data_IF_108796779474
#
_entry.id   IF_108796779474
#
_cell.length_a   1.000
_cell.length_b   1.000
_cell.length_c   1.000
_cell.angle_alpha   90.00
_cell.angle_beta   90.00
_cell.angle_gamma   90.00
#
_symmetry.space_group_name_H-M   'P 1'
#
loop_
_entity.id
_entity.type
_entity.pdbx_description
1 polymer ?
#
# COMPACT_ATOMS: atom_id res chain seq x y z
N UNK A 1 32.83 36.32 -3.99
CA UNK A 1 32.37 35.27 -4.23
C UNK A 1 30.62 35.64 -4.14
N UNK A 2 29.89 35.41 -5.50
CA UNK A 2 28.48 35.61 -5.31
C UNK A 2 27.64 34.47 -4.20
N UNK A 3 27.40 34.55 -3.25
CA UNK A 3 26.68 33.69 -2.71
C UNK A 3 24.78 33.12 -3.40
N UNK A 4 25.28 32.11 -4.40
CA UNK A 4 23.93 31.52 -5.19
C UNK A 4 23.31 32.05 -4.31
N UNK A 5 21.82 32.74 -4.25
CA UNK A 5 20.97 32.64 -3.75
C UNK A 5 20.29 31.00 -3.66
N UNK A 6 19.81 30.62 -2.46
CA UNK A 6 19.52 29.30 -2.27
C UNK A 6 17.88 29.32 -3.10
N UNK A 7 17.61 28.84 -4.25
CA UNK A 7 16.32 28.75 -4.27
C UNK A 7 15.18 28.24 -3.53
N UNK A 8 14.42 29.37 -3.22
CA UNK A 8 13.89 28.45 -2.34
C UNK A 8 12.82 28.15 -3.29
N UNK A 9 12.39 26.37 -2.74
CA UNK A 9 11.47 25.51 -3.73
C UNK A 9 10.27 25.84 -2.90
N UNK A 10 9.22 26.36 -3.77
CA UNK A 10 7.85 26.13 -3.36
C UNK A 10 6.88 25.23 -3.26
N UNK A 11 7.93 23.75 -3.47
CA UNK A 11 7.25 22.43 -3.46
C UNK A 11 6.77 22.15 -1.72
N UNK A 12 6.64 22.03 -1.28
CA UNK A 12 6.78 21.14 0.36
C UNK A 12 6.96 20.10 0.44
N UNK A 13 8.20 20.41 1.36
CA UNK A 13 9.06 18.79 1.22
C UNK A 13 8.98 18.34 2.95
N UNK A 14 9.09 17.39 3.60
CA UNK A 14 8.65 17.26 4.96
C UNK A 14 10.58 16.84 5.42
N UNK A 15 11.27 17.24 4.85
CA UNK A 15 12.33 17.84 5.51
C UNK A 15 12.91 18.65 4.66
N UNK A 16 13.94 18.99 5.09
CA UNK A 16 14.96 20.29 5.01
C UNK A 16 16.16 19.52 4.15
N UNK A 17 16.49 18.29 4.21
CA UNK A 17 17.62 17.29 3.41
C UNK A 17 17.57 18.06 1.63
N UNK A 18 18.68 18.42 1.12
CA UNK A 18 19.37 18.75 0.00
C UNK A 18 18.99 17.94 -1.05
N UNK A 19 18.01 18.26 -2.25
CA UNK A 19 18.33 17.07 -2.94
C UNK A 19 18.91 17.26 -4.53
N UNK A 20 19.73 16.02 -5.77
CA UNK A 20 19.94 17.11 -6.35
C UNK A 20 18.92 16.65 -7.20
N UNK A 21 19.05 18.29 -8.32
CA UNK A 21 17.60 18.35 -9.29
C UNK A 21 17.58 16.81 -10.24
N UNK A 22 16.76 16.08 -10.56
CA UNK A 22 16.93 15.46 -11.87
C UNK A 22 16.79 15.44 -12.84
N UNK A 23 17.59 15.56 -13.81
CA UNK A 23 17.50 15.91 -15.04
C UNK A 23 17.00 14.69 -16.09
N UNK A 24 17.36 13.33 -16.19
CA UNK A 24 16.72 12.27 -16.80
C UNK A 24 17.43 10.95 -16.34
N UNK A 25 16.39 9.92 -16.56
CA UNK A 25 16.62 8.57 -16.01
C UNK A 25 16.47 7.79 -17.36
N UNK A 26 17.21 6.14 -17.30
CA UNK A 26 16.96 5.56 -18.19
C UNK A 26 17.37 3.43 -17.32
N UNK A 27 16.75 3.11 -17.76
CA UNK A 27 16.49 1.71 -16.81
C UNK A 27 16.94 1.91 -15.38
N UNK A 28 18.18 1.36 -14.58
CA UNK A 28 18.01 1.42 -13.61
C UNK A 28 19.16 3.03 -13.06
N UNK A 29 19.11 3.57 -14.23
CA UNK A 29 20.05 4.56 -13.62
C UNK A 29 19.10 6.20 -13.67
N UNK A 30 19.41 7.38 -13.25
CA UNK A 30 19.11 8.76 -13.23
C UNK A 30 20.44 9.28 -13.02
N UNK A 31 20.28 10.82 -13.55
CA UNK A 31 21.30 11.61 -13.55
C UNK A 31 20.51 13.02 -12.89
N UNK A 32 21.48 13.77 -12.52
CA UNK A 32 20.98 15.21 -11.99
C UNK A 32 22.08 16.14 -13.25
N UNK A 33 20.93 17.07 -12.30
CA UNK A 33 21.48 18.35 -14.07
C UNK A 33 23.18 18.55 -14.05
N UNK A 34 23.90 18.32 -12.72
CA UNK A 34 25.26 18.48 -12.53
C UNK A 34 26.02 16.94 -13.84
N UNK A 35 25.70 16.30 -14.42
CA UNK A 35 25.38 15.21 -15.21
C UNK A 35 26.30 13.89 -13.61
N UNK A 36 25.71 14.16 -12.59
CA UNK A 36 26.16 12.84 -11.76
C UNK A 36 25.03 11.82 -11.94
N UNK A 37 25.97 10.12 -11.95
CA UNK A 37 25.01 8.86 -12.34
C UNK A 37 24.88 8.28 -10.49
N UNK A 38 23.66 8.29 -10.83
CA UNK A 38 23.20 7.45 -9.60
C UNK A 38 22.03 6.06 -10.24
N UNK A 39 22.35 5.28 -9.22
CA UNK A 39 21.52 3.97 -9.18
C UNK A 39 20.19 3.66 -8.31
N UNK A 40 19.29 3.92 -9.09
CA UNK A 40 18.03 3.95 -8.34
C UNK A 40 17.60 1.86 -7.77
N UNK A 41 18.06 2.01 -6.91
CA UNK A 41 18.27 0.68 -5.98
C UNK A 41 16.63 0.34 -5.13
N UNK A 42 15.95 1.42 -5.38
CA UNK A 42 14.60 1.39 -4.39
C UNK A 42 13.54 1.59 -5.27
N UNK A 43 13.15 1.97 -6.85
CA UNK A 43 12.20 2.51 -7.87
C UNK A 43 11.41 3.31 -6.60
N UNK A 44 11.88 3.93 -5.98
CA UNK A 44 11.05 5.13 -4.85
C UNK A 44 10.39 4.17 -4.12
N UNK A 45 8.99 4.19 -3.61
CA UNK A 45 8.32 3.47 -3.00
C UNK A 45 7.73 2.57 -3.83
N UNK A 46 9.21 1.36 -4.39
CA UNK A 46 8.57 0.17 -5.17
C UNK A 46 7.70 0.40 -6.34
N UNK A 47 7.82 1.50 -7.40
CA UNK A 47 6.72 2.01 -8.18
C UNK A 47 7.35 2.23 -9.33
N UNK A 48 8.66 1.91 -9.70
CA UNK A 48 9.22 1.79 -11.30
C UNK A 48 10.40 0.74 -11.68
N UNK A 49 9.44 -0.57 -11.19
CA UNK A 49 10.17 -1.78 -11.03
C UNK A 49 10.53 -2.37 -12.62
N UNK A 50 9.94 -2.01 -13.93
CA UNK A 50 10.24 -2.37 -14.74
C UNK A 50 11.43 -0.90 -15.65
N UNK A 51 12.18 -0.53 -14.64
CA UNK A 51 13.15 0.75 -14.59
C UNK A 51 12.19 1.99 -15.49
N UNK A 52 13.16 2.64 -15.30
CA UNK A 52 12.90 3.81 -16.10
C UNK A 52 12.79 4.33 -17.71
N UNK A 53 11.74 4.86 -18.27
CA UNK A 53 12.18 5.55 -19.51
C UNK A 53 11.74 4.01 -20.25
N UNK A 54 11.14 2.86 -20.01
CA UNK A 54 10.79 2.15 -21.20
C UNK A 54 9.86 2.46 -22.07
N UNK A 55 10.64 2.21 -23.18
CA UNK A 55 10.30 2.77 -25.01
C UNK A 55 8.95 2.25 -25.49
N UNK A 56 8.37 0.77 -24.69
CA UNK A 56 7.66 0.26 -25.28
C UNK A 56 6.25 0.47 -24.58
N UNK A 57 6.37 1.38 -23.04
CA UNK A 57 5.55 1.74 -22.30
C UNK A 57 5.20 3.44 -23.17
N UNK A 58 6.50 4.12 -22.90
CA UNK A 58 6.25 5.43 -23.61
C UNK A 58 5.50 5.54 -24.79
N UNK A 59 6.02 4.24 -25.94
CA UNK A 59 5.30 4.60 -27.20
C UNK A 59 3.48 3.95 -27.35
N UNK A 60 3.19 3.45 -26.14
CA UNK A 60 2.05 3.05 -25.87
C UNK A 60 1.07 3.85 -25.33
N UNK A 61 2.03 4.51 -24.32
CA UNK A 61 1.30 6.16 -23.89
C UNK A 61 1.17 7.18 -24.79
N UNK A 62 2.03 7.99 -25.71
CA UNK A 62 1.94 8.42 -26.72
C UNK A 62 0.89 8.05 -27.67
N UNK A 63 0.20 7.22 -28.04
CA UNK A 63 -0.53 6.56 -28.99
C UNK A 63 -1.77 6.92 -28.79
N UNK A 64 -2.02 5.83 -26.89
CA UNK A 64 -3.33 6.40 -26.38
C UNK A 64 -3.56 8.13 -26.39
N UNK A 65 -2.33 8.80 -25.81
CA UNK A 65 -2.68 10.44 -25.50
C UNK A 65 -2.86 10.83 -27.05
N UNK A 66 -2.72 10.51 -28.36
CA UNK A 66 -3.14 11.11 -29.35
C UNK A 66 -4.42 10.56 -29.76
N UNK A 67 -4.99 9.65 -29.67
CA UNK A 67 -6.81 9.17 -29.48
C UNK A 67 -7.16 9.78 -28.02
N UNK A 68 -7.05 9.77 -27.27
CA UNK A 68 -7.51 10.41 -25.83
C UNK A 68 -7.04 10.53 -24.74
N UNK A 69 -6.80 11.66 -23.92
CA UNK A 69 -6.26 11.38 -22.76
C UNK A 69 -7.47 11.25 -21.38
N UNK A 70 -8.50 11.66 -21.70
CA UNK A 70 -9.50 11.04 -20.64
C UNK A 70 -10.87 10.67 -21.55
N UNK A 71 -11.05 10.04 -20.42
CA UNK A 71 -12.48 8.68 -20.40
C UNK A 71 -13.48 8.72 -19.57
N UNK A 72 -14.55 9.50 -19.09
CA UNK A 72 -15.55 9.39 -18.13
C UNK A 72 -16.19 8.01 -17.66
N UNK A 73 -15.76 7.10 -16.74
CA UNK A 73 -16.45 6.01 -16.53
C UNK A 73 -17.66 5.22 -16.79
N UNK A 74 -18.71 6.41 -16.13
CA UNK A 74 -19.91 7.12 -16.13
C UNK A 74 -20.94 6.94 -17.48
N UNK A 75 -20.04 7.56 -18.83
CA UNK A 75 -20.36 7.92 -19.96
C UNK A 75 -19.49 6.93 -21.05
N UNK A 76 -18.32 6.16 -20.67
CA UNK A 76 -17.94 5.66 -22.12
C UNK A 76 -17.13 4.62 -21.29
N UNK A 77 -16.79 3.85 -21.99
CA UNK A 77 -15.93 2.67 -21.84
C UNK A 77 -14.60 2.79 -22.76
N UNK A 78 -13.35 2.80 -21.80
CA UNK A 78 -11.85 2.94 -22.52
C UNK A 78 -11.28 1.75 -22.47
N UNK A 79 -10.96 1.31 -23.37
CA UNK A 79 -10.09 0.38 -24.00
C UNK A 79 -8.99 -0.03 -23.47
N UNK A 80 -8.05 0.52 -23.28
CA UNK A 80 -7.26 0.00 -21.94
C UNK A 80 -7.70 0.20 -20.43
N UNK A 81 -8.08 0.41 -19.75
CA UNK A 81 -9.05 -0.11 -18.78
C UNK A 81 -9.39 -1.36 -18.59
N UNK A 82 -10.32 -1.33 -20.09
CA UNK A 82 -11.16 -2.86 -20.14
C UNK A 82 -10.19 -4.01 -20.02
N UNK A 83 -8.89 -3.44 -20.96
CA UNK A 83 -7.47 -4.55 -20.95
C UNK A 83 -6.92 -4.85 -19.60
N UNK A 84 -6.41 -3.88 -19.18
CA UNK A 84 -6.39 -3.88 -17.87
C UNK A 84 -6.79 -4.48 -17.03
N UNK A 85 -8.42 -4.49 -16.92
CA UNK A 85 -8.95 -4.85 -15.54
C UNK A 85 -8.92 -6.47 -16.14
N UNK A 86 -9.47 -6.68 -17.45
CA UNK A 86 -9.32 -8.18 -17.94
C UNK A 86 -7.81 -8.87 -17.27
N UNK A 87 -6.65 -8.42 -17.84
CA UNK A 87 -5.73 -8.87 -17.53
C UNK A 87 -5.08 -9.40 -15.95
N UNK A 88 -5.62 -8.16 -15.33
CA UNK A 88 -5.20 -8.52 -13.84
C UNK A 88 -6.28 -9.01 -13.15
N UNK A 89 -7.56 -9.19 -13.49
CA UNK A 89 -8.36 -10.41 -13.29
C UNK A 89 -8.47 -11.49 -13.10
N UNK A 90 -7.44 -11.86 -14.69
CA UNK A 90 -7.04 -13.08 -14.89
C UNK A 90 -5.50 -13.73 -14.21
N UNK A 91 -4.89 -12.74 -13.34
CA UNK A 91 -4.00 -12.82 -12.29
C UNK A 91 -4.81 -13.19 -10.66
N UNK A 92 -5.80 -12.87 -10.25
CA UNK A 92 -6.45 -13.26 -9.03
C UNK A 92 -7.11 -14.64 -9.09
N UNK A 93 -6.90 -14.99 -7.63
CA UNK A 93 -7.84 -15.83 -7.21
C UNK A 93 -9.09 -16.41 -7.91
N UNK A 94 -9.64 -17.50 -7.88
CA UNK A 94 -10.86 -17.84 -8.33
C UNK A 94 -12.04 -16.67 -7.97
N UNK A 95 -12.79 -16.20 -8.23
CA UNK A 95 -14.09 -15.59 -7.28
C UNK A 95 -13.64 -13.85 -7.41
N UNK A 96 -12.34 -13.29 -7.35
CA UNK A 96 -11.95 -12.10 -7.45
C UNK A 96 -11.56 -11.34 -9.05
N UNK A 97 -12.79 -11.42 -9.68
CA UNK A 97 -12.82 -11.36 -11.00
C UNK A 97 -13.10 -9.40 -11.07
N UNK A 98 -13.67 -8.85 -10.33
CA UNK A 98 -14.42 -7.42 -10.69
C UNK A 98 -13.06 -6.34 -10.07
N UNK A 99 -12.76 -5.73 -10.93
CA UNK A 99 -11.38 -4.53 -10.72
C UNK A 99 -11.95 -3.59 -10.51
N UNK A 100 -11.58 -2.26 -9.48
CA UNK A 100 -11.82 -1.19 -9.53
C UNK A 100 -10.61 -0.53 -8.98
N UNK A 101 -10.20 0.22 -10.00
CA UNK A 101 -9.13 1.20 -10.42
C UNK A 101 -9.42 2.97 -9.06
N UNK A 102 -8.25 3.05 -8.36
CA UNK A 102 -8.55 3.76 -7.80
C UNK A 102 -6.80 4.89 -8.06
N UNK A 103 -6.70 5.92 -7.62
CA UNK A 103 -5.96 6.88 -8.13
C UNK A 103 -4.53 6.54 -7.03
N UNK A 104 -4.51 6.04 -5.84
CA UNK A 104 -3.08 5.63 -5.19
C UNK A 104 -3.73 4.57 -4.00
N UNK A 105 -2.62 3.85 -3.47
CA UNK A 105 -3.29 3.18 -2.19
C UNK A 105 -4.05 3.37 -1.09
N UNK A 106 -3.76 4.28 -0.55
CA UNK A 106 -4.69 4.99 0.49
C UNK A 106 -6.23 4.81 -0.25
N UNK A 107 -6.09 5.37 -1.15
CA UNK A 107 -7.53 5.36 -1.59
C UNK A 107 -8.72 4.00 -1.73
N UNK A 108 -7.65 2.87 -2.05
CA UNK A 108 -7.96 1.25 -2.29
C UNK A 108 -7.92 0.86 -1.38
N UNK A 109 -7.37 1.36 -0.04
CA UNK A 109 -7.69 0.66 1.52
C UNK A 109 -8.99 1.18 2.18
N UNK A 110 -8.97 2.85 1.01
CA UNK A 110 -10.52 3.30 1.71
C UNK A 110 -11.68 2.55 1.37
N UNK A 111 -11.31 2.44 -0.02
CA UNK A 111 -12.47 1.86 -0.76
C UNK A 111 -12.24 0.09 -0.31
N UNK A 112 -11.62 -0.74 -0.13
CA UNK A 112 -11.85 -1.90 0.63
C UNK A 112 -12.70 -1.95 1.85
N UNK A 113 -12.24 -0.67 2.82
CA UNK A 113 -13.08 -0.54 3.81
C UNK A 113 -14.57 -0.42 4.17
N UNK A 114 -14.62 0.16 2.72
CA UNK A 114 -16.18 0.78 2.45
C UNK A 114 -16.71 0.13 1.77
N UNK A 115 -16.41 -1.05 0.80
CA UNK A 115 -17.07 -2.53 0.44
C UNK A 115 -17.36 -3.43 1.29
N UNK A 116 -16.33 -3.97 2.43
CA UNK A 116 -16.43 -4.42 3.53
C UNK A 116 -17.96 -4.22 4.18
N UNK A 117 -17.15 -2.70 4.64
CA UNK A 117 -18.84 -1.78 5.60
C UNK A 117 -20.33 -2.17 4.85
N UNK A 118 -20.29 -1.93 3.65
CA UNK A 118 -21.60 -1.79 2.50
C UNK A 118 -21.40 -3.48 2.59
N UNK A 119 -20.83 -4.15 2.47
CA UNK A 119 -21.45 -5.78 2.58
C UNK A 119 -21.73 -6.25 4.04
N UNK A 120 -21.43 -6.01 4.91
CA UNK A 120 -22.04 -6.38 6.21
C UNK A 120 -23.40 -5.56 6.39
N UNK A 121 -23.64 -3.94 5.89
CA UNK A 121 -25.25 -3.63 5.90
C UNK A 121 -25.85 -4.30 5.38
N UNK A 122 -25.20 -4.93 4.26
CA UNK A 122 -26.35 -5.25 2.87
C UNK A 122 -27.06 -6.65 3.32
N UNK A 123 -25.80 -7.28 4.47
CA UNK A 123 -26.41 -8.78 4.99
C UNK A 123 -26.99 -8.67 6.05
N UNK A 124 -27.47 -7.85 6.50
CA UNK A 124 -27.72 -7.34 7.99
C UNK A 124 -26.70 -8.17 9.09
N UNK A 125 -25.70 -7.12 9.39
CA UNK A 125 -24.50 -7.65 9.70
C UNK A 125 -24.07 -6.46 10.54
N UNK A 126 -25.01 -5.09 10.58
CA UNK A 126 -24.63 -4.12 10.83
C UNK A 126 -23.77 -3.82 11.79
N UNK A 127 -23.75 -4.12 12.54
CA UNK A 127 -22.89 -4.23 14.04
C UNK A 127 -21.13 -4.09 13.63
N UNK A 128 -20.96 -5.02 12.36
CA UNK A 128 -19.82 -5.55 12.35
C UNK A 128 -18.60 -4.02 11.17
N UNK A 129 -17.98 -3.46 12.34
CA UNK A 129 -17.62 -2.12 11.88
C UNK A 129 -15.54 -2.34 12.30
N UNK A 130 -15.03 -3.19 13.49
CA UNK A 130 -13.50 -3.09 13.49
C UNK A 130 -13.06 -3.73 12.73
N UNK A 131 -11.67 -3.14 12.30
CA UNK A 131 -10.79 -4.06 11.51
C UNK A 131 -9.72 -4.16 11.99
N UNK A 132 -9.29 -5.52 11.97
CA UNK A 132 -8.03 -5.62 13.16
C UNK A 132 -6.88 -5.75 11.68
N UNK A 133 -5.65 -4.88 12.14
CA UNK A 133 -4.20 -4.64 11.47
C UNK A 133 -2.85 -5.11 11.84
N UNK A 134 -2.06 -5.72 11.54
CA UNK A 134 -1.03 -5.53 12.36
C UNK A 134 -0.39 -4.49 12.74
N UNK A 135 0.92 -4.89 13.54
CA UNK A 135 1.85 -3.85 14.91
C UNK A 135 3.09 -4.85 14.29
N UNK A 136 4.13 -3.69 13.03
CA UNK A 136 4.03 -3.10 12.64
C UNK A 136 3.21 -3.29 11.36
N UNK A 137 2.81 -2.30 10.96
CA UNK A 137 2.21 -2.62 8.86
C UNK A 137 1.61 -1.00 8.85
N UNK A 138 1.74 -0.98 7.59
CA UNK A 138 1.34 0.43 7.11
C UNK A 138 0.15 -0.02 5.50
N UNK A 139 -1.10 0.63 5.82
CA UNK A 139 -1.75 0.87 4.78
C UNK A 139 -2.51 1.82 3.83
N UNK A 140 -1.95 3.01 4.62
CA UNK A 140 -1.81 4.30 3.76
C UNK A 140 -2.37 5.58 5.02
N UNK A 141 -1.79 7.35 4.22
CA UNK A 141 -1.78 7.65 4.76
C UNK A 141 -2.84 8.55 4.80
N UNK A 142 -4.62 8.35 4.26
CA UNK A 142 -5.89 8.98 4.79
C UNK A 142 -6.38 8.37 5.92
N UNK A 143 -7.28 9.33 6.89
CA UNK A 143 -7.90 8.62 8.06
C UNK A 143 -8.11 7.41 8.03
N UNK A 144 -9.12 7.01 7.13
CA UNK A 144 -9.37 5.40 7.90
C UNK A 144 -8.36 4.75 7.25
N UNK A 145 -6.93 4.59 6.16
CA UNK A 145 -6.18 3.94 5.98
C UNK A 145 -4.82 3.81 7.54
N UNK A 146 -5.25 5.08 7.52
CA UNK A 146 -4.04 5.60 8.71
C UNK A 146 -4.45 4.80 10.42
N UNK A 147 -6.03 4.75 10.26
CA UNK A 147 -6.36 4.24 11.78
C UNK A 147 -6.40 2.26 12.07
N UNK A 148 -5.85 1.50 10.45
CA UNK A 148 -5.64 0.47 10.47
C UNK A 148 -4.24 0.52 10.24
N UNK A 149 -3.33 1.77 10.21
CA UNK A 149 -1.70 1.73 9.99
C UNK A 149 -1.45 1.19 11.27
N UNK A 150 -0.07 0.20 10.96
CA UNK A 150 0.63 -0.13 13.04
C UNK A 150 1.84 1.01 12.72
N UNK A 151 1.91 2.14 12.62
CA UNK A 151 3.21 2.31 12.79
C UNK A 151 2.90 4.23 13.91
N UNK A 152 3.26 4.16 14.93
CA UNK A 152 2.63 5.13 15.58
C UNK A 152 3.63 6.46 15.51
N UNK A 153 4.55 6.96 14.81
CA UNK A 153 4.33 8.36 14.30
C UNK A 153 4.10 8.73 13.41
N UNK A 154 3.19 7.93 12.71
CA UNK A 154 2.22 8.33 12.09
C UNK A 154 1.11 8.47 12.27
N UNK A 155 0.76 7.49 13.17
CA UNK A 155 -0.77 7.73 13.94
C UNK A 155 -0.80 8.37 14.48
N UNK A 156 -0.31 8.45 15.44
CA UNK A 156 -0.29 9.51 16.68
C UNK A 156 -0.66 10.59 16.48
N UNK A 157 0.08 11.88 15.97
CA UNK A 157 -0.32 13.16 15.69
C UNK A 157 -1.69 13.58 15.01
N UNK A 158 -2.35 12.10 14.26
CA UNK A 158 -3.49 11.86 14.17
C UNK A 158 -4.56 11.24 14.83
N UNK A 159 -4.51 10.84 15.56
CA UNK A 159 -5.41 9.81 16.17
C UNK A 159 -6.51 10.45 16.91
N UNK A 160 -6.74 11.54 17.11
CA UNK A 160 -7.67 12.34 17.48
C UNK A 160 -8.52 12.55 17.12
N UNK A 161 -8.33 12.48 15.43
CA UNK A 161 -8.93 12.55 14.02
C UNK A 161 -9.70 11.86 13.61
N UNK A 162 -9.31 10.39 14.05
CA UNK A 162 -9.97 9.23 13.69
C UNK A 162 -9.93 8.20 14.51
N UNK A 163 -11.17 7.25 14.64
CA UNK A 163 -11.22 5.77 15.41
C UNK A 163 -10.06 4.96 15.32
N UNK A 164 -8.62 4.82 16.29
CA UNK A 164 -8.32 3.78 15.63
C UNK A 164 -8.12 2.33 15.84
N UNK A 165 -8.30 1.62 15.23
CA UNK A 165 -8.39 0.45 15.05
C UNK A 165 -7.57 -0.65 16.21
N UNK A 166 -8.09 -2.29 16.47
CA UNK A 166 -7.42 -3.05 16.84
C UNK A 166 -6.14 -3.83 15.93
N UNK A 167 -5.38 -3.63 16.65
CA UNK A 167 -4.01 -4.49 16.19
C UNK A 167 -3.51 -5.46 17.16
N UNK A 168 -2.70 -6.64 16.30
CA UNK A 168 -2.12 -7.84 16.86
C UNK A 168 -0.72 -7.94 16.27
N UNK A 169 0.39 -8.13 17.05
CA UNK A 169 1.79 -8.50 16.26
C UNK A 169 1.84 -8.86 15.17
N UNK A 170 2.59 -8.57 14.67
CA UNK A 170 3.27 -9.03 13.22
C UNK A 170 3.92 -9.82 12.90
N UNK A 171 4.07 -11.18 12.20
CA UNK A 171 4.88 -12.11 12.58
C UNK A 171 6.43 -12.19 12.63
N UNK A 172 6.94 -11.32 13.29
CA UNK A 172 8.37 -11.45 13.31
C UNK A 172 9.43 -12.20 14.29
N UNK A 173 9.02 -13.42 13.65
CA UNK A 173 9.41 -15.25 14.40
C UNK A 173 10.76 -15.00 14.62
N UNK A 174 11.52 -14.33 13.73
CA UNK A 174 12.99 -14.04 13.45
C UNK A 174 13.54 -13.36 14.57
N UNK A 175 12.70 -12.79 15.36
CA UNK A 175 13.31 -11.68 16.77
C UNK A 175 12.63 -13.11 17.65
N UNK A 176 11.89 -13.87 17.97
CA UNK A 176 11.72 -14.55 18.69
C UNK A 176 12.81 -15.54 19.99
N UNK A 177 13.24 -15.67 20.74
CA UNK A 177 14.28 -16.11 21.75
C UNK A 177 13.77 -17.56 22.64
N UNK A 178 12.88 -17.81 21.85
CA UNK A 178 11.99 -19.11 22.19
C UNK A 178 12.58 -20.63 21.70
N UNK A 179 12.73 -21.44 21.80
CA UNK A 179 12.86 -22.67 21.22
C UNK A 179 11.71 -23.57 20.52
N UNK A 180 10.82 -22.70 19.98
CA UNK A 180 10.09 -23.05 18.72
C UNK A 180 10.39 -23.34 17.27
N UNK A 181 10.16 -24.13 16.76
CA UNK A 181 10.12 -23.97 15.28
C UNK A 181 9.69 -22.91 14.62
N UNK A 182 9.68 -22.83 13.10
CA UNK A 182 9.29 -21.77 12.50
C UNK A 182 8.04 -21.39 12.35
N UNK A 183 7.65 -22.85 11.66
CA UNK A 183 6.23 -23.65 12.44
C UNK A 183 5.50 -23.21 13.33
N UNK A 184 5.86 -23.53 14.40
CA UNK A 184 5.32 -23.32 15.65
C UNK A 184 4.72 -21.58 16.10
N UNK A 185 6.05 -21.15 15.26
CA UNK A 185 6.33 -19.11 15.76
C UNK A 185 4.58 -18.75 14.24
N UNK A 186 4.63 -19.35 13.64
CA UNK A 186 3.85 -18.96 12.52
C UNK A 186 2.45 -19.36 13.29
N UNK A 187 2.07 -20.48 13.70
CA UNK A 187 0.92 -20.73 14.68
C UNK A 187 0.51 -20.04 15.59
N UNK A 188 1.64 -19.46 16.31
CA UNK A 188 1.56 -19.11 17.03
C UNK A 188 1.08 -17.63 17.07
N UNK A 189 1.76 -16.93 16.10
CA UNK A 189 1.39 -15.40 15.51
C UNK A 189 -0.39 -15.59 14.88
N UNK A 190 -0.58 -16.63 14.13
CA UNK A 190 -1.83 -16.61 13.66
C UNK A 190 -3.11 -16.98 14.85
N UNK A 191 -2.40 -17.66 15.84
CA UNK A 191 -3.73 -17.64 16.96
C UNK A 191 -3.91 -15.92 17.37
N UNK A 192 -3.14 -14.90 17.29
CA UNK A 192 -3.73 -14.00 17.89
C UNK A 192 -4.23 -13.12 17.60
N UNK A 193 -4.65 -13.43 16.14
CA UNK A 193 -5.92 -13.12 15.38
C UNK A 193 -7.50 -13.83 16.08
N UNK A 194 -7.25 -14.60 16.41
CA UNK A 194 -8.69 -15.63 17.26
C UNK A 194 -8.69 -14.75 18.32
N UNK A 195 -7.54 -14.37 19.70
CA UNK A 195 -7.50 -14.03 21.01
C UNK A 195 -8.51 -12.66 20.40
N UNK A 196 -7.67 -11.92 19.61
CA UNK A 196 -8.15 -10.61 19.11
C UNK A 196 -10.00 -10.34 18.85
N UNK A 197 -10.18 -11.34 17.96
CA UNK A 197 -11.24 -11.52 17.43
C UNK A 197 -12.70 -11.55 18.26
N UNK A 198 -11.76 -12.58 19.63
CA UNK A 198 -12.81 -13.19 20.89
C UNK A 198 -13.19 -11.40 21.86
N UNK A 199 -11.69 -10.63 21.77
CA UNK A 199 -11.95 -10.11 22.88
C UNK A 199 -12.56 -8.29 22.16
N UNK A 200 -12.56 -8.36 20.85
CA UNK A 200 -13.44 -7.41 19.89
C UNK A 200 -14.52 -7.48 19.99
N UNK A 201 -14.85 -8.61 20.71
CA UNK A 201 -16.58 -9.12 20.52
C UNK A 201 -16.63 -9.88 18.76
N UNK A 202 -16.78 -10.95 18.43
CA UNK A 202 -16.89 -11.24 17.10
C UNK A 202 -17.98 -10.77 16.30
N UNK A 203 -19.11 -10.42 16.72
CA UNK A 203 -20.23 -9.68 16.15
C UNK A 203 -19.49 -8.50 15.60
N UNK A 204 -19.01 -7.53 16.31
CA UNK A 204 -18.36 -6.39 16.05
C UNK A 204 -17.24 -6.59 15.11
N UNK A 205 -16.51 -7.69 14.60
CA UNK A 205 -15.32 -7.31 14.07
C UNK A 205 -16.05 -7.89 12.46
N UNK A 206 -15.12 -6.91 11.73
CA UNK A 206 -15.65 -6.94 9.86
C UNK A 206 -14.96 -7.63 9.58
N UNK A 207 -13.66 -7.14 9.64
CA UNK A 207 -12.57 -7.74 8.48
C UNK A 207 -11.13 -7.72 9.54
N UNK A 208 -9.98 -8.87 8.91
CA UNK A 208 -8.53 -8.63 8.80
C UNK A 208 -7.90 -8.16 7.73
N UNK A 209 -7.03 -7.50 8.17
CA UNK A 209 -6.45 -6.91 6.81
C UNK A 209 -4.64 -6.57 7.16
N UNK A 210 -3.55 -7.29 6.62
CA UNK A 210 -2.82 -7.37 6.37
C UNK A 210 -1.52 -7.58 5.42
N UNK A 211 -0.18 -7.14 5.17
CA UNK A 211 0.65 -7.14 4.26
C UNK A 211 1.12 -8.48 4.10
N UNK A 212 1.00 -9.38 3.02
CA UNK A 212 1.28 -11.35 2.78
C UNK A 212 2.90 -10.57 3.23
N UNK A 213 3.56 -9.85 2.19
CA UNK A 213 4.69 -9.69 2.37
C UNK A 213 5.14 -8.14 2.75
N UNK A 214 5.58 -7.97 4.20
CA UNK A 214 6.11 -6.43 4.58
C UNK A 214 6.19 -5.84 3.68
N UNK A 215 5.78 -4.71 3.81
CA UNK A 215 6.75 -3.05 3.01
C UNK A 215 7.93 -2.45 3.79
N UNK A 216 7.97 -1.54 3.60
CA UNK A 216 9.31 -0.62 4.48
C UNK A 216 8.98 -0.60 6.04
N UNK A 217 7.20 -0.71 6.42
CA UNK A 217 6.71 -0.99 7.35
C UNK A 217 7.76 -1.62 8.62
N UNK A 218 8.03 -3.27 7.87
CA UNK A 218 8.53 -4.81 8.24
C UNK A 218 9.85 -5.09 7.62
N UNK A 219 10.22 -4.34 6.69
CA UNK A 219 11.34 -4.77 6.19
C UNK A 219 11.61 -5.83 5.74
N UNK A 220 10.06 -5.71 4.78
CA UNK A 220 10.25 -7.18 3.60
C UNK A 220 9.85 -8.44 4.67
N UNK A 221 9.03 -8.11 5.93
CA UNK A 221 9.36 -9.50 6.46
C UNK A 221 8.15 -10.59 5.76
N UNK A 222 8.36 -11.71 5.59
CA UNK A 222 7.29 -12.73 5.06
C UNK A 222 6.92 -13.81 6.25
N UNK A 223 5.28 -13.80 6.99
CA UNK A 223 5.59 -15.07 7.94
C UNK A 223 5.48 -16.36 7.15
N UNK A 224 5.97 -17.19 8.21
CA UNK A 224 6.27 -18.85 8.04
C UNK A 224 4.70 -19.02 7.27
N UNK A 225 4.60 -20.33 6.46
CA UNK A 225 3.65 -21.42 5.44
C UNK A 225 2.42 -21.05 6.45
N UNK A 226 2.90 -21.75 7.59
CA UNK A 226 1.65 -21.93 8.51
C UNK A 226 1.04 -20.68 9.57
N UNK A 227 1.59 -19.75 9.20
CA UNK A 227 0.70 -18.53 9.46
C UNK A 227 -0.69 -17.91 8.61
N UNK A 228 -0.41 -19.03 7.63
CA UNK A 228 -1.35 -18.82 6.45
C UNK A 228 -2.61 -19.82 6.21
N UNK A 229 -2.40 -20.74 7.23
CA UNK A 229 -3.10 -21.88 7.33
C UNK A 229 -4.33 -21.76 8.13
#
# INVERSE_FOLDING_TARGET
MQQKSKNKSNYFYLSNTQRPMLDRADGIYLWDESGNKYIDASSGPIVSNIGHSNPSVIKAMKKQMDKSTFGYRLNFFNEPAEKLASLTASLMPSGLDQIFFTSGGSESVESCIKLARQYAVNTNKEKKWKIISLYPSYHGGTLGALAITGMDPFVDPFSKLMKVMPKIPAATCYLDNDNLSEDERGIKYANLLEEEIIKQDPETVLAFILEPIGGASTGALVPPNSYFK
#
